data_IF_720584417848
#
_entry.id   IF_720584417848
#
_cell.length_a   1.000
_cell.length_b   1.000
_cell.length_c   1.000
_cell.angle_alpha   90.00
_cell.angle_beta   90.00
_cell.angle_gamma   90.00
#
_symmetry.space_group_name_H-M   'P 1'
#
loop_
_entity.id
_entity.type
_entity.pdbx_description
1 polymer ?
#
# COMPACT_ATOMS: atom_id res chain seq x y z
N UNK A 1 11.91 -11.35 8.61
CA UNK A 1 10.76 -11.65 8.07
C UNK A 1 10.56 -12.03 6.18
N UNK A 2 10.56 -13.45 5.84
CA UNK A 2 10.18 -13.74 4.63
C UNK A 2 9.84 -12.90 3.54
N UNK A 3 10.23 -12.21 2.76
CA UNK A 3 10.42 -11.19 1.56
C UNK A 3 8.55 -12.09 0.55
N UNK A 4 9.19 -13.39 0.36
CA UNK A 4 8.35 -13.77 -0.58
C UNK A 4 6.91 -14.50 0.40
N UNK A 5 7.24 -14.16 1.46
CA UNK A 5 5.88 -14.93 2.21
C UNK A 5 5.12 -13.53 2.10
N UNK A 6 5.64 -12.35 2.40
CA UNK A 6 5.28 -10.91 2.52
C UNK A 6 4.58 -10.87 1.67
N UNK A 7 4.84 -10.77 -0.08
CA UNK A 7 4.36 -10.98 -1.19
C UNK A 7 3.27 -11.76 -1.45
N UNK A 8 3.59 -13.41 -0.58
CA UNK A 8 2.31 -13.98 -1.01
C UNK A 8 0.98 -13.93 0.07
N UNK A 9 1.11 -13.02 1.28
CA UNK A 9 0.41 -12.76 2.52
C UNK A 9 -0.88 -11.18 1.65
N UNK A 10 0.17 -10.22 0.87
CA UNK A 10 -0.17 -9.01 0.45
C UNK A 10 -0.92 -9.36 -0.65
N UNK A 11 -0.57 -11.06 -1.68
CA UNK A 11 -1.43 -10.96 -2.70
C UNK A 11 -2.74 -11.39 -2.60
N UNK A 12 -3.04 -12.19 -1.22
CA UNK A 12 -4.45 -12.37 -0.77
C UNK A 12 -4.99 -11.35 0.36
N UNK A 13 -4.14 -10.60 0.75
CA UNK A 13 -4.82 -9.95 1.57
C UNK A 13 -4.90 -8.11 1.71
N UNK A 14 -3.77 -8.00 0.79
CA UNK A 14 -3.47 -6.61 0.49
C UNK A 14 -4.49 -5.53 -0.49
N UNK A 15 -4.29 -4.49 -0.58
CA UNK A 15 -5.04 -3.61 -1.50
C UNK A 15 -3.92 -1.96 -2.06
N UNK A 16 -3.93 -2.32 -3.25
CA UNK A 16 -3.69 -1.13 -3.95
C UNK A 16 -4.07 0.14 -4.50
N UNK A 17 -4.49 1.37 -4.06
CA UNK A 17 -5.73 2.11 -4.42
C UNK A 17 -5.09 2.98 -4.87
N UNK A 18 -5.70 3.92 -5.79
CA UNK A 18 -5.46 5.22 -6.67
C UNK A 18 -6.40 5.98 -5.81
N UNK A 19 -6.78 7.51 -5.67
CA UNK A 19 -7.73 7.96 -5.12
C UNK A 19 -7.48 9.82 -5.86
N UNK A 20 -8.36 9.92 -6.72
CA UNK A 20 -7.75 11.34 -7.85
C UNK A 20 -8.69 11.87 -6.95
N UNK A 21 -8.47 13.10 -6.19
CA UNK A 21 -8.89 14.30 -5.91
C UNK A 21 -9.00 15.75 -6.46
N UNK A 22 -10.38 15.77 -7.11
CA UNK A 22 -10.73 17.38 -7.83
C UNK A 22 -10.52 18.61 -6.78
N UNK A 23 -9.84 19.06 -7.23
CA UNK A 23 -9.93 20.45 -6.10
C UNK A 23 -11.35 21.93 -7.09
N UNK A 24 -11.83 21.85 -6.29
CA UNK A 24 -13.12 22.95 -6.24
C UNK A 24 -12.45 24.42 -7.00
N UNK A 25 -11.30 24.74 -6.73
CA UNK A 25 -10.37 26.25 -7.30
C UNK A 25 -9.38 25.99 -7.92
N UNK A 26 -8.82 24.94 -8.42
CA UNK A 26 -8.00 24.72 -9.67
C UNK A 26 -8.15 23.56 -10.31
N UNK A 27 -7.82 23.59 -11.74
CA UNK A 27 -8.12 22.73 -12.78
C UNK A 27 -6.90 21.35 -12.22
N UNK A 28 -6.15 21.58 -11.47
CA UNK A 28 -5.31 20.46 -10.83
C UNK A 28 -5.55 19.51 -9.87
N UNK A 29 -5.74 18.04 -10.44
CA UNK A 29 -5.93 17.05 -9.74
C UNK A 29 -4.87 16.74 -8.73
N UNK A 30 -5.57 16.42 -7.80
CA UNK A 30 -4.60 15.67 -6.61
C UNK A 30 -4.83 14.11 -7.12
N UNK A 31 -3.28 13.08 -7.20
CA UNK A 31 -3.32 11.61 -6.79
C UNK A 31 -2.95 11.03 -6.09
N UNK A 32 -3.79 10.25 -5.13
CA UNK A 32 -2.72 9.60 -3.78
C UNK A 32 -3.04 8.19 -3.73
N UNK A 33 -1.75 8.04 -3.92
CA UNK A 33 -1.50 6.62 -4.27
C UNK A 33 -1.46 5.97 -2.60
N UNK A 34 -2.50 4.45 -2.39
CA UNK A 34 -2.46 3.67 -0.97
C UNK A 34 -2.34 2.82 -1.13
N UNK A 35 -1.38 2.56 -0.37
CA UNK A 35 -1.24 0.64 -0.15
C UNK A 35 -1.47 0.51 1.56
N UNK A 36 -2.84 -0.72 1.56
CA UNK A 36 -2.56 -1.43 2.80
C UNK A 36 -3.45 -2.61 2.89
N UNK A 37 -3.18 -2.79 4.17
CA UNK A 37 -3.45 -3.99 3.92
C UNK A 37 -4.31 -3.98 5.54
N UNK A 38 -5.53 -4.77 5.57
CA UNK A 38 -6.58 -4.80 6.87
C UNK A 38 -6.07 -6.31 7.39
N UNK A 39 -6.62 -6.32 8.87
CA UNK A 39 -6.71 -7.61 9.51
C UNK A 39 -7.46 -8.03 10.70
N UNK A 40 -8.06 -9.03 11.25
CA UNK A 40 -7.89 -9.36 12.35
C UNK A 40 -7.34 -8.43 13.74
N UNK A 41 -7.55 -8.08 14.62
CA UNK A 41 -6.93 -7.34 15.59
C UNK A 41 -5.82 -8.31 16.54
N UNK A 42 -6.28 -9.22 16.33
CA UNK A 42 -4.96 -10.58 16.90
C UNK A 42 -4.07 -10.43 15.96
N UNK A 43 -3.91 -10.06 14.80
CA UNK A 43 -2.78 -10.34 13.99
C UNK A 43 -2.01 -8.92 13.79
N UNK A 44 -2.38 -7.75 15.02
CA UNK A 44 -1.97 -6.66 15.27
C UNK A 44 -0.50 -6.55 15.25
N UNK A 45 0.18 -7.74 16.09
CA UNK A 45 1.76 -8.13 16.04
C UNK A 45 2.06 -7.86 14.83
N UNK A 46 1.58 -9.03 13.64
CA UNK A 46 1.83 -8.81 12.39
C UNK A 46 1.90 -7.61 11.34
N UNK A 47 0.82 -6.98 11.62
CA UNK A 47 0.56 -5.83 10.88
C UNK A 47 1.66 -4.74 11.35
N UNK A 48 2.05 -4.62 12.55
CA UNK A 48 3.05 -3.94 13.17
C UNK A 48 4.81 -3.94 12.55
N UNK A 49 4.91 -5.22 12.45
CA UNK A 49 5.92 -5.95 11.92
C UNK A 49 5.90 -5.40 10.48
N UNK A 50 5.41 -4.94 9.99
CA UNK A 50 5.13 -4.64 8.26
C UNK A 50 6.06 -3.26 8.30
N UNK A 51 5.44 -2.28 9.47
CA UNK A 51 6.06 -0.82 9.77
C UNK A 51 7.16 -0.85 9.96
N UNK A 52 7.81 -2.19 10.38
CA UNK A 52 9.59 -2.12 10.98
C UNK A 52 10.12 -2.55 9.54
N UNK A 53 9.39 -3.95 8.95
CA UNK A 53 10.36 -4.35 7.96
C UNK A 53 10.20 -3.85 6.25
N UNK A 54 9.43 -2.84 6.26
CA UNK A 54 9.37 -2.11 5.24
C UNK A 54 9.57 -0.31 5.70
N UNK A 55 10.00 -0.44 6.44
CA UNK A 55 10.45 0.71 7.13
C UNK A 55 9.55 2.36 6.63
N UNK A 56 8.52 1.83 7.08
CA UNK A 56 7.27 3.14 6.29
C UNK A 56 6.06 2.60 6.83
N UNK A 57 4.77 3.43 6.48
CA UNK A 57 3.32 3.30 7.01
C UNK A 57 3.45 3.29 8.25
N UNK A 58 1.83 2.70 8.55
CA UNK A 58 1.17 3.64 10.09
C UNK A 58 0.66 2.64 10.24
N UNK A 59 0.11 1.76 11.31
CA UNK A 59 -0.75 0.56 11.62
C UNK A 59 -1.62 1.66 12.41
N UNK A 60 -2.75 1.50 11.72
CA UNK A 60 -4.02 2.15 12.77
C UNK A 60 -5.70 1.13 13.19
N UNK A 61 -5.33 0.66 14.50
CA UNK A 61 -6.88 -0.05 15.56
C UNK A 61 -7.82 0.04 14.92
N UNK A 62 -9.18 0.00 14.54
CA UNK A 62 -10.26 0.11 14.40
C UNK A 62 -10.54 0.21 15.86
N UNK A 63 -11.66 1.13 16.06
CA UNK A 63 -12.26 1.76 17.31
C UNK A 63 -13.23 1.12 17.54
N UNK A 64 -13.93 0.68 16.23
CA UNK A 64 -15.54 -0.39 16.53
C UNK A 64 -15.37 -1.52 15.70
N UNK A 65 -14.42 -1.85 15.27
CA UNK A 65 -14.18 -3.79 14.96
C UNK A 65 -13.17 -4.05 15.43
N UNK A 66 -13.00 -5.52 15.76
CA UNK A 66 -11.60 -6.12 16.08
C UNK A 66 -11.01 -6.34 14.59
N UNK A 67 -10.54 -5.58 14.14
CA UNK A 67 -9.54 -5.28 12.93
C UNK A 67 -8.83 -4.12 13.16
N UNK A 68 -7.48 -3.97 12.38
CA UNK A 68 -6.44 -2.95 12.04
C UNK A 68 -6.04 -2.68 10.79
N UNK A 69 -5.64 -1.67 10.28
CA UNK A 69 -4.93 -1.22 9.50
C UNK A 69 -3.54 -0.99 9.09
N UNK A 70 -2.89 -1.69 8.11
CA UNK A 70 -1.60 -0.77 8.11
C UNK A 70 -1.77 -0.42 6.71
N UNK A 71 -1.21 0.87 6.70
CA UNK A 71 -1.49 2.27 5.19
C UNK A 71 -0.22 2.58 5.31
N UNK A 72 -0.02 3.05 4.00
CA UNK A 72 0.48 3.74 3.41
C UNK A 72 0.74 4.81 2.48
N UNK A 73 0.49 5.87 2.45
CA UNK A 73 0.30 7.00 2.09
C UNK A 73 1.10 8.03 1.49
N UNK A 74 2.26 8.46 1.78
CA UNK A 74 3.58 8.78 1.94
C UNK A 74 4.10 8.59 0.49
N UNK A 75 3.88 9.23 -0.74
CA UNK A 75 4.25 9.27 -1.97
C UNK A 75 5.56 8.91 -1.86
N UNK A 76 6.82 9.58 -1.31
CA UNK A 76 7.93 8.84 -1.32
C UNK A 76 8.90 7.94 -0.70
N UNK A 77 7.85 7.18 0.36
CA UNK A 77 7.85 5.91 0.33
C UNK A 77 7.14 4.83 -0.38
N UNK A 78 5.73 5.05 -1.15
CA UNK A 78 5.23 4.40 -2.16
C UNK A 78 6.34 4.48 -3.32
N UNK A 79 6.88 5.28 -3.77
CA UNK A 79 8.08 5.12 -4.34
C UNK A 79 9.16 4.45 -4.14
N UNK A 80 9.98 5.08 -3.21
CA UNK A 80 11.28 4.08 -2.68
C UNK A 80 10.97 2.95 -2.14
N UNK A 81 9.78 2.73 -2.13
CA UNK A 81 10.32 1.08 -0.43
C UNK A 81 9.12 0.66 -1.16
N UNK A 82 7.81 0.55 -1.25
CA UNK A 82 6.66 -0.29 -2.17
C UNK A 82 6.73 -0.59 -2.85
N UNK A 83 7.08 0.05 -4.04
CA UNK A 83 6.68 -0.12 -5.28
C UNK A 83 8.21 -1.13 -5.64
N UNK A 84 9.57 -0.72 -5.33
CA UNK A 84 10.64 -1.27 -5.45
C UNK A 84 10.72 -2.89 -5.12
N UNK A 85 10.31 -2.68 -3.81
CA UNK A 85 9.88 -4.17 -2.99
C UNK A 85 9.18 -5.33 -3.89
N UNK A 86 7.87 -4.79 -4.45
CA UNK A 86 6.96 -5.24 -4.94
C UNK A 86 7.23 -6.04 -6.53
N UNK A 87 8.07 -5.01 -7.33
CA UNK A 87 9.14 -5.13 -8.11
C UNK A 87 9.61 -6.35 -8.36
N UNK A 88 10.56 -6.55 -6.52
CA UNK A 88 11.38 -7.82 -7.06
C UNK A 88 10.74 -9.01 -6.22
N UNK A 89 9.91 -8.77 -5.33
CA UNK A 89 9.04 -10.07 -5.38
C UNK A 89 7.66 -9.50 -5.52
N UNK A 90 7.40 -10.45 -6.44
CA UNK A 90 5.89 -10.51 -7.46
C UNK A 90 4.52 -10.49 -6.34
N UNK A 91 3.96 -9.53 -6.93
CA UNK A 91 1.89 -10.13 -6.11
C UNK A 91 1.78 -10.86 -7.15
N UNK A 92 0.83 -11.96 -6.93
CA UNK A 92 0.31 -12.93 -7.82
C UNK A 92 -1.09 -12.77 -8.01
N UNK A 93 -1.56 -13.00 -8.81
CA UNK A 93 -3.19 -13.34 -9.09
C UNK A 93 -3.70 -11.66 -9.59
N UNK A 94 -4.72 -11.39 -9.25
CA UNK A 94 -5.73 -10.26 -9.60
C UNK A 94 -5.42 -8.93 -9.16
N UNK A 95 -4.78 -9.42 -7.86
CA UNK A 95 -3.77 -8.32 -7.19
C UNK A 95 -2.48 -7.43 -7.85
N UNK A 96 -1.90 -8.85 -8.32
CA UNK A 96 -0.61 -8.47 -9.24
C UNK A 96 -1.16 -7.29 -10.49
N UNK A 97 -1.93 -7.21 -11.06
CA UNK A 97 -2.77 -6.48 -12.16
C UNK A 97 -3.04 -4.97 -11.67
N UNK A 98 -3.51 -5.36 -10.41
CA UNK A 98 -4.02 -4.36 -9.27
C UNK A 98 -2.75 -3.02 -9.27
N UNK A 99 -1.19 -3.76 -8.75
CA UNK A 99 -0.02 -3.37 -8.51
C UNK A 99 0.48 -2.80 -9.63
N UNK A 100 0.00 -3.59 -10.57
CA UNK A 100 0.85 -3.15 -12.19
C UNK A 100 0.40 -1.45 -12.17
N UNK A 101 -0.95 -1.25 -11.92
CA UNK A 101 -1.61 -0.08 -12.80
C UNK A 101 -1.44 0.92 -11.51
N UNK A 102 -0.83 0.49 -10.28
CA UNK A 102 -0.79 1.50 -9.24
C UNK A 102 0.67 1.54 -9.30
N UNK A 103 1.18 1.11 -10.05
CA UNK A 103 2.88 1.18 -10.15
C UNK A 103 3.40 1.82 -11.21
N UNK A 104 2.42 1.98 -12.38
CA UNK A 104 2.44 2.70 -14.10
C UNK A 104 2.29 4.11 -13.37
N UNK A 105 0.70 4.20 -12.39
CA UNK A 105 0.09 5.62 -12.26
C UNK A 105 1.80 6.32 -10.83
N UNK A 106 1.84 5.55 -10.41
CA UNK A 106 2.98 5.82 -9.43
C UNK A 106 4.66 6.82 -10.33
N UNK A 107 4.44 6.22 -11.49
CA UNK A 107 5.57 6.59 -12.31
C UNK A 107 4.91 7.93 -12.94
N UNK A 108 3.59 7.83 -13.48
CA UNK A 108 3.22 9.21 -13.86
C UNK A 108 3.49 10.35 -13.00
N UNK A 109 3.04 10.19 -11.60
CA UNK A 109 2.82 10.83 -10.66
C UNK A 109 4.06 11.33 -10.41
N UNK A 110 5.17 10.87 -10.53
CA UNK A 110 6.61 11.22 -10.13
C UNK A 110 6.99 12.71 -11.70
N UNK A 111 6.76 11.63 -12.68
CA UNK A 111 7.18 12.39 -14.05
C UNK A 111 6.53 14.24 -13.84
N UNK A 112 5.65 14.03 -12.90
CA UNK A 112 5.13 15.63 -12.97
C UNK A 112 5.87 16.82 -12.52
#
# INVERSE_FOLDING_TARGET
MNPNWLSGFVSAEGNFFVNIINSKTKVVKQVILIFSVTQHSRDAALLQLFCEFLDCGTYYPSSTRNEGNYTVTKFSDIEQKIIPFFLKYPIHGVKGLDFSDFSKIGYLVKEK
#
